data_IF_900515005674
#
_entry.id   IF_900515005674
#
_cell.length_a   1.000
_cell.length_b   1.000
_cell.length_c   1.000
_cell.angle_alpha   90.00
_cell.angle_beta   90.00
_cell.angle_gamma   90.00
#
_symmetry.space_group_name_H-M   'P 1'
#
loop_
_entity.id
_entity.type
_entity.pdbx_description
1 polymer ?
#
# COMPACT_ATOMS: atom_id res chain seq x y z
N UNK A 1 0.13 -12.55 13.73
CA UNK A 1 -1.64 -12.26 14.11
C UNK A 1 -2.05 -10.91 13.51
N UNK A 2 -2.82 -11.12 12.75
CA UNK A 2 -3.40 -9.75 11.41
C UNK A 2 -4.58 -9.02 12.69
N UNK A 3 -4.37 -7.99 12.57
CA UNK A 3 -5.27 -7.08 13.44
C UNK A 3 -5.78 -5.86 13.20
N UNK A 4 -6.66 -5.97 13.38
CA UNK A 4 -7.76 -4.54 12.78
C UNK A 4 -8.77 -4.60 11.74
N UNK A 5 -9.23 -3.59 11.43
CA UNK A 5 -9.88 -3.79 9.90
C UNK A 5 -9.10 -3.67 8.82
N UNK A 6 -10.13 -2.78 7.59
CA UNK A 6 -9.23 -2.51 6.49
C UNK A 6 -9.15 -1.15 6.53
N UNK A 7 -8.92 -0.15 7.20
CA UNK A 7 -8.18 0.92 7.56
C UNK A 7 -6.84 0.40 8.12
N UNK A 8 -7.14 0.26 9.81
CA UNK A 8 -5.56 -0.71 10.55
C UNK A 8 -5.07 -1.51 9.59
N UNK A 9 -5.54 -2.27 8.78
CA UNK A 9 -4.49 -2.87 8.20
C UNK A 9 -3.51 -2.64 6.66
N UNK A 10 -4.54 -1.48 5.89
CA UNK A 10 -3.95 -0.87 4.95
C UNK A 10 -2.67 0.41 5.66
N UNK A 11 -3.09 0.79 6.50
CA UNK A 11 -1.79 1.95 7.19
C UNK A 11 -0.93 0.75 7.63
N UNK A 12 -1.12 -0.45 7.99
CA UNK A 12 -0.24 -1.17 8.73
C UNK A 12 1.11 -1.58 7.34
N UNK A 13 0.11 -1.91 6.65
CA UNK A 13 1.17 -2.19 5.43
C UNK A 13 1.87 -1.08 4.35
N UNK A 14 1.20 -0.03 4.62
CA UNK A 14 2.04 1.37 4.18
C UNK A 14 2.90 1.28 4.81
N UNK A 15 3.08 1.23 6.34
CA UNK A 15 4.41 1.81 7.35
C UNK A 15 4.77 0.68 7.37
N UNK A 16 5.22 -0.22 7.08
CA UNK A 16 5.87 -1.36 6.77
C UNK A 16 6.62 -1.45 5.29
N UNK A 17 5.92 -1.01 4.29
CA UNK A 17 6.41 -0.85 3.09
C UNK A 17 7.71 0.28 3.21
N UNK A 18 7.03 1.39 3.85
CA UNK A 18 7.75 2.38 4.26
C UNK A 18 9.19 2.23 4.82
N UNK A 19 8.87 1.48 5.85
CA UNK A 19 10.20 0.65 6.47
C UNK A 19 11.32 0.28 5.65
N UNK A 20 10.99 -0.96 4.81
CA UNK A 20 11.20 -1.82 4.20
C UNK A 20 12.34 -0.83 3.25
N UNK A 21 11.57 -0.51 2.66
CA UNK A 21 12.12 0.78 1.58
C UNK A 21 13.25 1.63 2.20
N UNK A 22 13.02 2.91 3.11
CA UNK A 22 13.96 3.19 3.79
C UNK A 22 15.01 2.16 4.24
N UNK A 23 15.28 1.23 4.73
CA UNK A 23 16.69 -0.46 5.03
C UNK A 23 16.80 -0.34 3.77
N UNK A 24 16.17 -0.15 2.67
CA UNK A 24 17.25 -0.26 1.57
C UNK A 24 17.54 0.59 1.23
N UNK A 25 17.55 2.20 1.30
CA UNK A 25 18.04 2.99 0.83
C UNK A 25 17.04 3.85 -0.27
N UNK A 26 16.11 3.52 -0.44
CA UNK A 26 14.96 4.15 -0.99
C UNK A 26 13.60 4.62 -0.18
N UNK A 27 12.92 4.59 -0.85
CA UNK A 27 12.06 5.94 -0.30
C UNK A 27 10.62 5.77 -1.17
N UNK A 28 9.44 6.48 -0.08
CA UNK A 28 8.39 6.32 -0.88
C UNK A 28 8.23 6.98 -2.40
N UNK A 29 8.94 7.77 -2.71
CA UNK A 29 8.84 8.63 -3.97
C UNK A 29 9.67 7.72 -5.01
N UNK A 30 9.97 6.86 -4.51
CA UNK A 30 10.80 6.04 -5.73
C UNK A 30 9.72 4.86 -6.58
N UNK A 31 8.53 4.61 -5.75
CA UNK A 31 7.48 3.32 -5.84
C UNK A 31 7.29 4.06 -7.44
N UNK A 32 7.15 3.21 -8.41
CA UNK A 32 6.71 3.16 -9.79
C UNK A 32 5.32 2.58 -10.08
N UNK A 33 5.10 1.43 -9.56
CA UNK A 33 4.10 0.49 -9.13
C UNK A 33 3.14 0.24 -8.52
N UNK A 34 2.03 -0.08 -8.05
CA UNK A 34 1.14 -0.44 -6.86
C UNK A 34 0.69 -1.21 -7.25
N UNK A 35 0.59 -2.67 -6.48
CA UNK A 35 -0.71 -3.86 -6.81
C UNK A 35 -1.21 -3.78 -5.37
N UNK A 36 -2.54 -3.56 -5.54
CA UNK A 36 -3.66 -3.97 -4.07
C UNK A 36 -4.36 -5.15 -4.27
N UNK A 37 -4.33 -6.07 -3.22
CA UNK A 37 -5.30 -6.94 -3.10
C UNK A 37 -6.22 -7.00 -2.20
N UNK A 38 -7.73 -6.98 -2.65
CA UNK A 38 -8.64 -7.12 -1.71
C UNK A 38 -9.20 -8.54 -1.14
N UNK A 39 -9.57 -9.04 -0.49
CA UNK A 39 -10.51 -9.93 -0.20
C UNK A 39 -12.01 -9.76 -0.22
N UNK A 40 -12.26 -8.43 0.14
CA UNK A 40 -13.50 -7.62 0.23
C UNK A 40 -13.98 -6.73 -0.90
N UNK A 41 -14.69 -7.20 -2.01
CA UNK A 41 -15.19 -5.92 -2.53
C UNK A 41 -14.91 -4.71 -2.24
N UNK A 42 -16.32 -5.01 -1.29
CA UNK A 42 -16.45 -3.29 -0.56
C UNK A 42 -15.46 -2.50 0.59
N UNK A 43 -14.12 -2.74 0.60
CA UNK A 43 -13.02 -2.79 1.08
C UNK A 43 -12.62 -1.23 0.45
N UNK A 44 -13.17 -1.39 -0.86
CA UNK A 44 -11.46 -0.73 -1.54
C UNK A 44 -12.06 0.63 -1.30
N UNK A 45 -13.00 1.55 -0.60
CA UNK A 45 -13.14 2.59 -0.86
C UNK A 45 -12.43 2.96 0.65
N UNK A 46 -12.87 2.05 1.75
CA UNK A 46 -12.17 2.49 2.70
C UNK A 46 -10.32 2.48 2.46
N UNK A 47 -9.92 1.30 1.66
CA UNK A 47 -8.60 0.83 1.70
C UNK A 47 -8.38 2.79 0.81
N UNK A 48 -8.76 2.64 -0.02
CA UNK A 48 -8.10 4.12 -0.88
C UNK A 48 -7.86 5.31 -0.51
N UNK A 49 -8.99 5.81 0.67
CA UNK A 49 -9.14 6.87 2.05
C UNK A 49 -8.05 6.43 3.04
N UNK A 50 -7.68 5.63 3.27
CA UNK A 50 -6.29 5.17 4.31
C UNK A 50 -5.13 5.47 3.34
N UNK A 51 -5.07 5.11 2.06
CA UNK A 51 -3.88 4.83 1.25
C UNK A 51 -3.72 6.69 1.14
N UNK A 52 -4.30 7.12 0.59
CA UNK A 52 -4.42 8.79 0.17
C UNK A 52 -4.28 9.40 1.83
N UNK A 53 -4.64 9.06 2.29
CA UNK A 53 -3.98 9.85 3.70
C UNK A 53 -2.75 9.49 4.41
N UNK A 54 -2.32 8.68 4.13
CA UNK A 54 -0.91 8.27 4.49
C UNK A 54 -0.57 9.01 3.45
N UNK A 55 -0.42 8.98 2.13
CA UNK A 55 0.30 9.78 1.14
C UNK A 55 0.58 11.15 1.50
N UNK A 56 -0.20 11.72 1.94
CA UNK A 56 -0.32 13.12 2.22
C UNK A 56 0.10 13.21 3.51
N UNK A 57 0.40 12.83 4.10
CA UNK A 57 1.25 12.87 5.41
C UNK A 57 2.55 12.41 5.53
N UNK A 58 2.76 11.27 4.54
CA UNK A 58 4.33 10.93 4.94
C UNK A 58 4.86 10.69 3.47
N UNK A 59 4.11 11.40 1.85
CA UNK A 59 4.53 11.24 0.46
C UNK A 59 3.55 11.93 -0.11
N UNK A 60 3.39 13.48 -0.09
CA UNK A 60 2.36 14.25 -0.89
C UNK A 60 2.77 13.85 -2.28
N UNK A 61 4.04 13.45 -3.08
CA UNK A 61 4.20 13.33 -4.33
C UNK A 61 3.44 12.11 -4.66
N UNK A 62 3.27 11.11 -4.03
CA UNK A 62 1.98 9.98 -4.14
C UNK A 62 0.60 10.17 -4.16
N UNK A 63 0.07 11.57 -3.83
CA UNK A 63 -1.32 11.69 -3.29
C UNK A 63 -1.58 13.10 -4.83
N UNK A 64 -0.54 13.70 -5.00
CA UNK A 64 -0.54 14.50 -6.38
C UNK A 64 -0.34 13.97 -7.77
N UNK A 65 0.83 12.92 -7.84
CA UNK A 65 1.44 12.43 -8.88
C UNK A 65 1.26 11.02 -8.99
N UNK A 66 -0.25 10.20 -9.14
CA UNK A 66 -0.86 8.63 -8.94
C UNK A 66 0.12 7.72 -9.64
N UNK A 67 0.68 6.73 -8.98
CA UNK A 67 1.67 5.60 -10.13
C UNK A 67 0.51 4.63 -10.80
N UNK A 68 1.45 4.07 -11.59
CA UNK A 68 0.44 3.01 -12.40
C UNK A 68 0.02 1.97 -11.23
N UNK A 69 -1.24 1.17 -11.08
CA UNK A 69 -1.68 0.49 -10.03
C UNK A 69 -2.61 -0.47 -10.62
N UNK A 70 -2.46 -1.41 -10.15
CA UNK A 70 -3.97 -2.65 -10.17
C UNK A 70 -4.11 -3.03 -8.96
N UNK A 71 -5.55 -3.42 -9.11
CA UNK A 71 -6.67 -3.52 -8.19
C UNK A 71 -7.21 -4.71 -8.47
N UNK A 72 -6.86 -5.98 -7.53
CA UNK A 72 -7.49 -7.12 -7.34
C UNK A 72 -8.67 -7.60 -6.54
N UNK A 73 -10.03 -7.49 -6.35
CA UNK A 73 -10.94 -7.74 -5.60
C UNK A 73 -11.34 -9.10 -5.21
N UNK A 74 -11.64 -9.52 -3.68
CA UNK A 74 -12.52 -11.26 -3.80
C UNK A 74 -11.42 -12.13 -3.86
N UNK A 75 -10.62 -12.15 -3.70
CA UNK A 75 -9.33 -13.24 -4.01
C UNK A 75 -9.41 -13.35 -2.37
N UNK A 76 -8.79 -14.59 -2.23
CA UNK A 76 -8.18 -15.23 -0.58
C UNK A 76 -7.10 -14.81 -0.43
N UNK A 77 -6.27 -14.41 0.21
CA UNK A 77 -4.72 -14.07 1.21
C UNK A 77 -4.36 -15.07 2.00
N UNK A 78 -3.64 -15.59 2.53
CA UNK A 78 -2.54 -16.07 3.21
C UNK A 78 -3.17 -16.54 4.72
N UNK A 79 -3.59 -15.46 5.04
CA UNK A 79 -3.79 -15.69 6.62
C UNK A 79 -5.47 -15.32 6.81
N UNK A 80 -6.18 -15.85 7.17
CA UNK A 80 -7.80 -15.72 7.31
C UNK A 80 -8.17 -13.95 7.63
N UNK A 81 -7.65 -13.48 8.46
CA UNK A 81 -7.80 -12.27 8.89
C UNK A 81 -6.97 -11.07 8.08
N UNK A 82 -6.65 -11.46 7.21
CA UNK A 82 -6.24 -10.85 6.00
C UNK A 82 -7.14 -10.03 5.41
N UNK A 83 -7.12 -8.55 5.30
CA UNK A 83 -8.31 -7.99 3.95
C UNK A 83 -7.64 -7.79 3.31
N UNK A 84 -6.44 -7.11 3.44
CA UNK A 84 -5.59 -6.25 2.04
C UNK A 84 -4.17 -6.73 2.05
N UNK A 85 -3.60 -6.85 0.65
CA UNK A 85 -1.86 -7.03 0.20
C UNK A 85 -2.00 -5.88 -0.25
N UNK A 86 -0.40 -5.22 -0.12
CA UNK A 86 -0.04 -4.20 -0.79
C UNK A 86 1.36 -4.59 -1.51
N UNK A 87 1.79 -4.38 -2.94
CA UNK A 87 3.16 -4.97 -3.51
C UNK A 87 3.21 -3.78 -3.80
N UNK A 88 4.46 -3.07 -3.62
CA UNK A 88 5.17 -2.30 -4.76
C UNK A 88 6.53 -2.46 -5.42
N UNK A 89 6.39 -1.91 -6.90
CA UNK A 89 8.08 -1.87 -7.47
C UNK A 89 8.33 -0.54 -7.22
N UNK A 90 9.66 -0.70 -6.63
CA UNK A 90 10.65 0.91 -6.27
C UNK A 90 11.55 0.78 -7.07
N UNK A 91 12.30 2.03 -8.13
CA UNK A 91 13.16 2.01 -9.02
C UNK A 91 14.05 3.50 -8.55
N UNK A 92 15.40 2.87 -7.73
CA UNK A 92 15.82 3.88 -7.00
C UNK A 92 16.98 4.85 -8.83
N UNK A 93 17.28 5.95 -8.44
CA UNK A 93 18.23 6.41 -9.40
C UNK A 93 19.69 5.51 -9.04
N UNK A 94 20.12 5.15 -10.22
CA UNK A 94 21.62 4.72 -10.43
C UNK A 94 22.24 5.59 -9.25
N UNK A 95 23.37 5.23 -8.46
CA UNK A 95 24.44 6.30 -7.82
C UNK A 95 25.49 6.13 -8.25
#
# INVERSE_FOLDING_TARGET
MVVGGIKEQTRAAWMRIKEILEGLGASLEDIVFIHYFLVNRDDWWDMWEETHEFFRGYCPDLAENPRAATLLKGIKLDLPDMLVEIEVMAATPKK
#
